data_IF_498670101486
#
_entry.id   IF_498670101486
#
_cell.length_a   1.000
_cell.length_b   1.000
_cell.length_c   1.000
_cell.angle_alpha   90.00
_cell.angle_beta   90.00
_cell.angle_gamma   90.00
#
_symmetry.space_group_name_H-M   'P 1'
#
loop_
_entity.id
_entity.type
_entity.pdbx_description
1 polymer ?
#
# COMPACT_ATOMS: atom_id res chain seq x y z
N UNK A 1 13.63 8.89 9.60
CA UNK A 1 13.39 7.65 8.96
C UNK A 1 14.99 7.31 8.35
N UNK A 2 15.11 8.09 7.45
CA UNK A 2 16.32 7.70 6.50
C UNK A 2 17.91 8.14 7.19
N UNK A 3 17.33 8.48 8.35
CA UNK A 3 18.65 8.81 9.63
C UNK A 3 20.22 7.82 9.81
N UNK A 4 19.58 6.91 9.16
CA UNK A 4 20.95 5.48 9.30
C UNK A 4 21.35 5.14 8.19
N UNK A 5 20.63 6.03 6.91
CA UNK A 5 20.90 5.69 5.42
C UNK A 5 19.52 5.61 4.55
N UNK A 6 20.43 5.18 3.15
CA UNK A 6 18.99 4.69 2.51
C UNK A 6 18.70 3.26 2.59
N UNK A 7 17.76 3.09 2.08
CA UNK A 7 17.08 1.20 2.49
C UNK A 7 16.94 1.12 1.31
N UNK A 8 17.27 -0.48 0.79
CA UNK A 8 17.66 -1.43 -0.10
C UNK A 8 16.30 -0.79 -1.23
N UNK A 9 16.29 -0.51 -2.13
CA UNK A 9 14.93 0.05 -3.44
C UNK A 9 14.69 0.94 -2.52
N UNK A 10 14.81 1.71 -1.85
CA UNK A 10 14.38 2.94 -1.41
C UNK A 10 15.58 3.96 -1.00
N UNK A 11 15.42 4.89 -2.12
CA UNK A 11 16.01 6.56 -1.57
C UNK A 11 15.29 7.56 -1.20
N UNK A 12 16.23 8.22 0.00
CA UNK A 12 15.60 9.24 0.17
C UNK A 12 14.86 10.58 -0.60
N UNK A 13 15.84 10.34 -1.86
CA UNK A 13 15.17 11.80 -3.08
C UNK A 13 14.37 11.07 -3.91
N UNK A 14 14.58 9.64 -4.55
CA UNK A 14 13.45 8.98 -5.39
C UNK A 14 12.22 9.17 -4.51
N UNK A 15 11.51 9.18 -2.83
CA UNK A 15 10.54 9.08 -2.59
C UNK A 15 10.21 10.54 -2.58
N UNK A 16 11.16 11.30 -2.57
CA UNK A 16 10.43 12.77 -2.24
C UNK A 16 10.06 13.50 -3.57
N UNK A 17 10.58 12.81 -4.56
CA UNK A 17 9.98 13.16 -6.01
C UNK A 17 8.93 12.46 -6.25
N UNK A 18 8.42 11.22 -6.22
CA UNK A 18 7.27 10.67 -6.15
C UNK A 18 6.18 10.78 -5.08
N UNK A 19 6.50 11.56 -3.73
CA UNK A 19 5.34 11.86 -3.01
C UNK A 19 5.24 13.50 -4.03
N UNK A 20 6.00 14.14 -4.15
CA UNK A 20 5.67 15.34 -5.40
C UNK A 20 4.79 15.01 -6.46
N UNK A 21 5.29 14.12 -7.57
CA UNK A 21 4.46 13.43 -8.50
C UNK A 21 2.79 13.22 -7.99
N UNK A 22 2.49 12.36 -6.60
CA UNK A 22 1.48 12.19 -6.34
C UNK A 22 0.37 13.01 -5.64
N UNK A 23 1.47 13.95 -5.16
CA UNK A 23 0.30 15.27 -4.98
C UNK A 23 -0.31 16.40 -5.81
N UNK A 24 0.38 16.40 -7.00
CA UNK A 24 0.24 17.24 -8.24
C UNK A 24 -0.64 16.31 -8.83
N UNK A 25 -1.13 14.78 -8.74
CA UNK A 25 -1.53 13.99 -9.88
C UNK A 25 -3.10 14.32 -8.55
N UNK A 26 -3.10 14.29 -7.39
CA UNK A 26 -4.33 14.35 -6.49
C UNK A 26 -4.85 15.85 -6.53
N UNK A 27 -4.17 16.95 -6.29
CA UNK A 27 -4.39 18.02 -6.86
C UNK A 27 -5.22 18.63 -8.07
N UNK A 28 -4.88 18.06 -9.25
CA UNK A 28 -5.35 17.56 -10.94
C UNK A 28 -7.29 16.94 -10.44
N UNK A 29 -6.70 15.44 -9.73
CA UNK A 29 -8.05 14.95 -9.48
C UNK A 29 -9.30 16.22 -8.56
N UNK A 30 -9.01 16.57 -7.88
CA UNK A 30 -9.60 17.68 -6.95
C UNK A 30 -9.80 18.98 -7.43
N UNK A 31 -9.65 19.11 -8.63
CA UNK A 31 -9.99 20.33 -9.67
C UNK A 31 -9.12 21.14 -9.44
N UNK A 32 -7.73 21.21 -8.64
CA UNK A 32 -7.08 22.33 -8.36
C UNK A 32 -6.69 22.98 -9.33
N UNK A 33 -7.01 22.46 -10.52
CA UNK A 33 -6.40 22.76 -12.25
C UNK A 33 -5.50 24.43 -11.89
N UNK A 34 -6.08 25.61 -11.64
CA UNK A 34 -6.03 27.27 -11.96
C UNK A 34 -5.10 27.55 -10.55
N UNK A 35 -4.77 26.94 -9.98
CA UNK A 35 -3.48 27.02 -8.98
C UNK A 35 -2.52 27.74 -9.45
N UNK A 36 -1.76 26.64 -10.48
CA UNK A 36 -0.48 27.08 -10.94
C UNK A 36 0.57 26.44 -10.08
N UNK A 37 0.35 26.59 -9.23
CA UNK A 37 1.75 25.53 -8.14
C UNK A 37 1.78 24.23 -7.61
N UNK A 38 1.86 23.83 -9.29
CA UNK A 38 2.09 22.09 -8.93
C UNK A 38 3.72 22.08 -8.73
N UNK A 39 4.18 21.13 -7.80
CA UNK A 39 5.42 20.86 -7.36
C UNK A 39 6.15 20.63 -8.84
N UNK A 40 7.64 21.28 -8.88
CA UNK A 40 8.39 20.39 -9.51
C UNK A 40 9.32 19.51 -9.26
N UNK A 41 9.13 18.12 -10.20
CA UNK A 41 9.75 17.26 -9.64
C UNK A 41 10.33 16.29 -10.72
N UNK A 42 11.32 15.41 -10.59
CA UNK A 42 11.85 14.50 -11.21
C UNK A 42 11.19 13.67 -12.04
N UNK A 43 10.90 13.32 -13.28
CA UNK A 43 9.78 12.08 -13.51
C UNK A 43 11.19 10.67 -13.51
N UNK A 44 12.15 10.83 -13.70
CA UNK A 44 13.33 9.67 -13.50
C UNK A 44 13.00 9.21 -12.16
N UNK A 45 13.68 10.23 -10.83
CA UNK A 45 13.45 9.74 -9.60
C UNK A 45 12.22 9.16 -9.58
N UNK A 46 10.79 9.58 -9.92
CA UNK A 46 9.41 9.33 -9.51
C UNK A 46 9.42 8.12 -10.02
N UNK A 47 10.06 7.41 -11.15
CA UNK A 47 9.33 6.36 -12.06
C UNK A 47 10.17 5.28 -11.10
N UNK A 48 11.40 5.23 -10.22
CA UNK A 48 11.94 4.51 -9.57
C UNK A 48 10.88 3.63 -8.55
N UNK A 49 10.09 4.24 -8.07
CA UNK A 49 8.72 3.97 -7.12
C UNK A 49 7.47 3.69 -7.53
N UNK A 50 7.56 3.47 -9.14
CA UNK A 50 6.40 3.49 -9.71
C UNK A 50 5.61 2.06 -9.57
N UNK A 51 6.39 0.89 -9.04
CA UNK A 51 5.95 -0.15 -8.53
C UNK A 51 4.93 -0.22 -7.20
N UNK A 52 5.09 0.82 -6.54
CA UNK A 52 4.23 1.58 -5.19
C UNK A 52 2.78 1.28 -5.98
N UNK A 53 2.40 1.91 -6.91
CA UNK A 53 1.23 1.78 -7.39
C UNK A 53 0.51 0.33 -8.14
N UNK A 54 1.39 -0.75 -8.15
CA UNK A 54 0.63 -2.39 -8.39
C UNK A 54 0.65 -2.82 -7.26
N UNK A 55 1.88 -2.65 -5.93
CA UNK A 55 1.39 -3.17 -4.49
C UNK A 55 0.11 -2.57 -4.24
N UNK A 56 -0.40 -1.35 -4.20
CA UNK A 56 -1.68 -0.08 -3.96
C UNK A 56 -2.77 -0.61 -4.61
N UNK A 57 -2.40 -1.37 -6.01
CA UNK A 57 -3.35 -1.92 -6.31
C UNK A 57 -4.47 -3.47 -6.38
N UNK A 58 -2.92 -4.10 -5.35
CA UNK A 58 -3.02 -5.60 -5.75
C UNK A 58 -3.77 -6.32 -4.35
N UNK A 59 -3.74 -5.37 -2.87
CA UNK A 59 -4.29 -5.50 -1.50
C UNK A 59 -5.66 -5.64 -1.39
N UNK A 60 -6.33 -4.67 -2.51
CA UNK A 60 -7.63 -4.67 -2.77
C UNK A 60 -8.63 -6.24 -2.94
N UNK A 61 -7.66 -7.41 -3.42
CA UNK A 61 -8.43 -8.43 -3.98
C UNK A 61 -7.55 -9.47 -2.90
N UNK A 62 -7.10 -9.39 -2.17
CA UNK A 62 -6.63 -10.54 -1.17
C UNK A 62 -6.81 -9.77 0.24
N UNK A 63 -7.88 -9.91 1.09
CA UNK A 63 -8.32 -10.92 1.43
C UNK A 63 -9.25 -10.71 2.43
N UNK A 64 -10.26 -11.45 1.57
CA UNK A 64 -11.86 -11.61 2.40
C UNK A 64 -12.24 -12.23 3.89
N UNK A 65 -10.73 -12.96 3.94
CA UNK A 65 -10.41 -13.48 5.62
C UNK A 65 -9.96 -13.38 6.06
N UNK A 66 -8.91 -12.08 6.10
CA UNK A 66 -8.04 -11.51 6.83
C UNK A 66 -8.57 -9.74 8.14
N UNK A 67 -9.88 -9.47 6.98
CA UNK A 67 -10.69 -7.88 7.36
C UNK A 67 -11.44 -8.71 8.24
N UNK A 68 -12.19 -10.24 8.65
CA UNK A 68 -12.85 -10.35 9.35
C UNK A 68 -12.21 -11.35 10.46
N UNK A 69 -11.81 -11.10 11.69
CA UNK A 69 -11.01 -12.31 12.50
C UNK A 69 -12.39 -13.07 12.59
N UNK A 70 -12.42 -14.54 11.80
CA UNK A 70 -12.78 -15.56 12.14
C UNK A 70 -11.98 -16.41 13.59
N UNK A 71 -12.70 -15.84 14.84
CA UNK A 71 -12.67 -16.46 15.46
C UNK A 71 -13.08 -17.19 16.10
N UNK A 72 -13.20 -18.33 14.86
CA UNK A 72 -13.43 -19.74 14.85
C UNK A 72 -11.95 -21.03 14.48
N UNK A 73 -11.71 -20.61 15.34
CA UNK A 73 -10.49 -21.18 15.67
C UNK A 73 -11.29 -22.67 16.57
N UNK A 74 -11.31 -23.71 15.27
CA UNK A 74 -11.77 -25.22 15.78
C UNK A 74 -11.57 -25.45 16.62
N UNK A 75 -12.21 -24.97 18.23
CA UNK A 75 -11.81 -25.74 19.03
C UNK A 75 -11.82 -27.12 18.98
N UNK A 76 -10.31 -27.92 19.17
CA UNK A 76 -10.20 -29.10 18.94
C UNK A 76 -10.93 -29.65 20.24
N UNK A 77 -11.46 -30.99 19.45
CA UNK A 77 -11.94 -31.98 21.26
C UNK A 77 -13.55 -32.02 20.88
N UNK A 78 -13.81 -33.30 20.55
CA UNK A 78 -15.44 -33.12 21.00
C UNK A 78 -15.69 -34.53 20.12
N UNK A 79 -15.15 -35.65 19.26
CA UNK A 79 -14.57 -36.83 19.13
C UNK A 79 -15.54 -37.74 20.30
N UNK A 80 -16.50 -37.54 20.30
CA UNK A 80 -17.66 -38.83 21.04
C UNK A 80 -17.70 -40.11 20.20
N UNK A 81 -17.09 -41.13 20.08
CA UNK A 81 -16.95 -41.71 19.11
C UNK A 81 -18.08 -42.91 19.78
N UNK A 82 -19.00 -42.93 20.45
CA UNK A 82 -20.04 -43.99 21.37
C UNK A 82 -21.31 -43.82 20.89
N UNK A 83 -21.64 -43.34 19.23
CA UNK A 83 -22.90 -43.06 19.36
C UNK A 83 -22.98 -44.14 17.83
N UNK A 84 -21.88 -44.58 17.61
CA UNK A 84 -22.23 -45.59 16.30
C UNK A 84 -22.92 -47.00 17.43
N UNK A 85 -23.55 -47.05 17.03
CA UNK A 85 -24.61 -48.41 17.20
C UNK A 85 -25.96 -48.36 16.71
#
# INVERSE_FOLDING_TARGET
>A
MFEMGDVEGIKANDLKHFIKKRTNEKLVELGYVDLGSYFAYDKDAASNLDWFYHLTGGVTHTDFFAIRPTDYSKANEGEDFDDIW
#
